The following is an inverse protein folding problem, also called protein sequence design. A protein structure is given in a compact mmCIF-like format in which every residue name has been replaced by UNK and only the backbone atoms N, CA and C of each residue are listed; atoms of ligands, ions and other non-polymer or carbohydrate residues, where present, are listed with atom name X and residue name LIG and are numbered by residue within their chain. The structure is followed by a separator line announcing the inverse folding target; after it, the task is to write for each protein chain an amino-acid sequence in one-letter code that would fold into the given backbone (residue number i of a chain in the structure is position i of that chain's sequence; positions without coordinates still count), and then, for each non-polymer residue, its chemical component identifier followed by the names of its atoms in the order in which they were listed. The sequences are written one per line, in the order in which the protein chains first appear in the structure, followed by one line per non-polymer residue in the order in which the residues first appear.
data_IF_404849689733
#
_entry.id   IF_404849689733
#
_cell.length_a   1.000
_cell.length_b   1.000
_cell.length_c   1.000
_cell.angle_alpha   90.00
_cell.angle_beta   90.00
_cell.angle_gamma   90.00
#
_symmetry.space_group_name_H-M   'P 1'
#
loop_
_entity.id
_entity.type
_entity.pdbx_description
1 polymer ?
#
# COMPACT_ATOMS: atom_id res chain seq x y z
N UNK A 1 -84.71 -18.19 0.50
CA UNK A 1 -84.29 -18.49 -0.33
C UNK A 1 -83.00 -18.66 -0.86
N UNK A 2 -82.21 -20.60 -1.05
CA UNK A 2 -80.49 -20.43 -1.79
C UNK A 2 -79.75 -20.20 -1.04
N UNK A 3 -78.89 -21.05 -0.26
CA UNK A 3 -78.02 -22.16 -0.82
C UNK A 3 -76.76 -21.90 -1.40
N UNK A 4 -75.62 -21.81 -0.62
CA UNK A 4 -74.33 -22.66 -1.00
C UNK A 4 -73.38 -22.14 -1.79
N UNK A 5 -72.38 -22.29 -1.86
CA UNK A 5 -71.08 -22.97 -1.03
C UNK A 5 -69.23 -22.37 -1.73
N UNK A 6 -68.82 -22.59 -0.98
CA UNK A 6 -67.63 -22.50 -0.66
C UNK A 6 -66.79 -22.67 -2.55
N UNK A 7 -65.46 -21.94 -2.75
CA UNK A 7 -64.47 -22.11 -2.04
C UNK A 7 -62.82 -21.30 -2.65
N UNK A 8 -62.45 -21.10 -2.52
CA UNK A 8 -60.79 -21.05 -2.79
C UNK A 8 -60.20 -20.39 -1.54
N UNK A 9 -59.38 -21.32 -0.67
CA UNK A 9 -58.12 -21.21 -0.16
C UNK A 9 -56.84 -21.01 -1.35
N UNK A 10 -55.90 -19.71 -0.90
CA UNK A 10 -54.41 -19.96 -1.05
C UNK A 10 -53.85 -19.22 0.51
N UNK A 11 -52.86 -20.20 0.99
CA UNK A 11 -51.99 -19.43 2.03
C UNK A 11 -50.88 -18.14 1.51
N UNK A 12 -50.91 -17.18 2.80
CA UNK A 12 -49.40 -16.74 2.77
C UNK A 12 -49.22 -15.92 4.05
N UNK A 13 -48.65 -16.22 4.78
CA UNK A 13 -47.99 -16.21 6.36
C UNK A 13 -47.70 -14.60 6.28
N UNK A 14 -47.47 -13.69 6.92
CA UNK A 14 -46.63 -12.84 7.69
C UNK A 14 -47.18 -11.59 8.13
N UNK A 15 -47.46 -11.41 9.14
CA UNK A 15 -47.28 -9.58 10.04
C UNK A 15 -46.78 -9.33 11.22
N UNK A 16 -45.75 -10.11 11.34
CA UNK A 16 -45.08 -10.04 12.95
C UNK A 16 -44.73 -8.64 12.95
N UNK A 17 -45.36 -7.72 13.16
CA UNK A 17 -44.72 -6.38 12.70
C UNK A 17 -43.47 -6.05 13.38
N UNK A 18 -42.15 -4.89 13.05
CA UNK A 18 -40.93 -4.62 13.25
C UNK A 18 -41.15 -4.23 14.73
N UNK A 19 -40.48 -5.00 15.52
CA UNK A 19 -40.11 -5.22 16.99
C UNK A 19 -39.25 -3.87 16.92
N UNK A 20 -38.96 -2.34 17.01
CA UNK A 20 -37.98 -1.57 17.66
C UNK A 20 -37.10 -2.36 18.54
N UNK A 21 -36.03 -2.61 18.36
CA UNK A 21 -34.49 -2.60 19.35
C UNK A 21 -33.82 -1.79 18.52
N UNK A 22 -33.21 -0.89 19.43
CA UNK A 22 -33.10 0.45 19.43
C UNK A 22 -31.26 -0.27 18.61
N UNK A 23 -30.98 0.79 17.94
CA UNK A 23 -29.74 0.71 17.03
C UNK A 23 -28.39 0.63 18.08
N UNK A 24 -27.60 -0.07 17.32
CA UNK A 24 -26.10 0.33 16.90
C UNK A 24 -25.23 -0.75 16.58
N UNK A 25 -25.49 -0.96 14.75
CA UNK A 25 -24.28 -1.69 13.98
C UNK A 25 -23.29 -0.98 14.36
N UNK A 26 -22.13 -0.54 14.77
CA UNK A 26 -21.08 0.04 15.00
C UNK A 26 -20.60 -0.83 13.69
N UNK A 27 -20.48 -0.39 12.42
CA UNK A 27 -19.08 -0.78 11.97
C UNK A 27 -17.83 -0.64 12.43
N UNK A 28 -17.46 -2.10 12.80
CA UNK A 28 -15.86 -2.00 12.92
C UNK A 28 -15.20 -1.10 12.13
N UNK A 29 -14.63 -0.43 12.24
CA UNK A 29 -13.67 0.30 11.70
C UNK A 29 -12.58 -0.92 11.15
N UNK A 30 -12.07 -0.29 10.07
CA UNK A 30 -11.43 -1.17 9.02
C UNK A 30 -9.52 -1.39 9.74
N UNK A 31 -9.29 -2.07 10.61
CA UNK A 31 -8.03 -2.28 10.82
C UNK A 31 -7.26 -3.09 10.35
N UNK A 32 -6.76 -3.02 9.23
CA UNK A 32 -5.33 -3.73 8.32
C UNK A 32 -4.69 -4.19 9.22
N UNK A 33 -4.11 -4.29 10.31
CA UNK A 33 -3.53 -5.22 11.16
C UNK A 33 -4.46 -6.89 11.70
N UNK A 34 -5.99 -6.41 11.46
CA UNK A 34 -6.80 -7.70 11.64
C UNK A 34 -6.89 -8.74 10.33
N UNK A 35 -7.50 -7.50 9.51
CA UNK A 35 -8.28 -7.89 8.14
C UNK A 35 -6.90 -7.97 6.93
N UNK A 36 -6.23 -7.40 7.00
CA UNK A 36 -5.02 -7.22 5.38
C UNK A 36 -3.80 -8.27 6.02
N UNK A 37 -3.68 -9.53 5.20
CA UNK A 37 -2.38 -10.29 5.23
C UNK A 37 -1.35 -9.70 4.89
N UNK A 38 -0.85 -8.59 4.50
CA UNK A 38 -0.20 -8.52 4.48
C UNK A 38 0.72 -8.24 5.30
N UNK A 39 -0.17 -7.30 6.20
CA UNK A 39 0.40 -6.50 7.68
C UNK A 39 0.36 -7.32 8.74
N UNK A 40 -0.31 -8.62 8.51
CA UNK A 40 -0.07 -10.32 9.06
C UNK A 40 1.11 -10.60 9.00
N UNK A 41 1.63 -10.73 7.56
CA UNK A 41 2.92 -10.78 7.17
C UNK A 41 4.05 -10.08 7.89
N UNK A 42 4.22 -8.61 7.86
CA UNK A 42 4.88 -8.29 8.43
C UNK A 42 5.10 -8.69 10.15
N UNK A 43 3.82 -7.92 10.76
CA UNK A 43 3.82 -8.48 12.28
C UNK A 43 4.48 -9.94 12.38
N UNK A 44 4.44 -11.19 11.60
CA UNK A 44 5.11 -12.09 11.50
C UNK A 44 6.50 -12.44 11.41
N UNK A 45 6.91 -11.08 10.31
CA UNK A 45 8.55 -11.40 10.07
C UNK A 45 9.74 -10.68 11.04
N UNK A 46 9.26 -10.71 12.24
CA UNK A 46 10.32 -10.34 13.42
C UNK A 46 10.69 -8.91 13.09
N UNK A 47 10.22 -8.22 11.97
CA UNK A 47 10.63 -6.64 12.05
C UNK A 47 10.08 -5.64 12.60
N UNK A 48 10.81 -4.95 13.59
CA UNK A 48 10.49 -3.77 14.46
C UNK A 48 9.90 -2.97 13.21
N UNK A 49 8.93 -2.25 14.40
CA UNK A 49 8.08 -1.52 13.91
C UNK A 49 6.92 -0.75 15.07
N UNK A 50 6.83 0.32 14.77
CA UNK A 50 5.53 1.01 15.45
C UNK A 50 4.43 0.97 14.37
N UNK A 51 3.39 0.50 14.93
CA UNK A 51 2.18 -0.03 14.28
C UNK A 51 1.38 0.90 14.22
N UNK A 52 1.66 2.26 15.24
CA UNK A 52 0.84 3.78 14.67
C UNK A 52 1.20 4.30 12.91
N UNK A 53 2.87 4.20 13.09
CA UNK A 53 4.04 4.98 12.17
C UNK A 53 3.45 3.95 11.05
N UNK A 54 3.21 3.27 10.76
CA UNK A 54 3.11 2.22 9.46
C UNK A 54 1.92 3.01 8.26
N UNK A 55 2.49 3.17 7.36
CA UNK A 55 1.96 4.03 6.39
C UNK A 55 1.11 3.29 5.21
N UNK A 56 2.11 2.18 5.01
CA UNK A 56 1.67 1.22 4.02
C UNK A 56 2.69 -0.13 4.19
N UNK A 57 1.91 -1.47 3.78
CA UNK A 57 2.80 -2.56 3.86
C UNK A 57 2.23 -2.67 2.51
N UNK A 58 3.13 -3.43 1.47
CA UNK A 58 2.56 -3.87 -0.25
C UNK A 58 3.86 -4.91 -0.61
N UNK A 59 3.48 -5.69 -1.59
CA UNK A 59 4.61 -6.43 -2.15
C UNK A 59 4.88 -5.99 -3.57
N UNK A 60 5.92 -5.83 -4.00
CA UNK A 60 6.23 -5.68 -5.58
C UNK A 60 6.02 -7.02 -6.84
N UNK A 61 6.09 -6.55 -7.59
CA UNK A 61 6.02 -8.02 -8.84
C UNK A 61 7.00 -9.22 -8.52
N UNK A 62 7.94 -8.54 -7.68
CA UNK A 62 9.31 -9.61 -7.76
C UNK A 62 8.53 -10.68 -6.17
N UNK A 63 7.53 -9.92 -5.42
CA UNK A 63 7.28 -11.18 -4.12
C UNK A 63 7.28 -10.16 -3.04
N UNK A 64 8.23 -9.13 -2.97
CA UNK A 64 8.86 -8.46 -2.07
C UNK A 64 8.41 -7.76 -1.10
N UNK A 65 8.00 -8.08 0.05
CA UNK A 65 7.19 -7.54 1.00
C UNK A 65 8.08 -6.08 1.32
N UNK A 66 7.28 -5.24 0.79
CA UNK A 66 8.33 -3.44 1.27
C UNK A 66 7.30 -2.67 1.99
N UNK A 67 7.35 -2.24 3.19
CA UNK A 67 6.59 -1.34 4.01
C UNK A 67 7.15 0.28 4.26
N UNK A 68 6.25 0.85 4.53
CA UNK A 68 6.93 2.45 4.49
C UNK A 68 6.29 2.87 6.43
N UNK A 69 7.44 3.67 6.93
CA UNK A 69 6.41 4.10 8.64
C UNK A 69 6.86 5.83 8.55
N UNK A 70 5.91 6.37 9.37
CA UNK A 70 6.46 7.56 9.35
C UNK A 70 8.37 7.81 9.74
N UNK A 71 8.91 7.51 10.32
CA UNK A 71 10.51 7.25 9.93
C UNK A 71 10.56 8.39 11.15
N UNK A 72 12.26 8.90 10.35
CA UNK A 72 12.70 10.51 10.93
C UNK A 72 13.45 10.68 9.52
N UNK A 73 14.52 11.88 9.93
CA UNK A 73 15.26 13.07 9.19
C UNK A 73 15.80 12.12 8.07
N UNK A 74 16.16 10.57 8.55
CA UNK A 74 17.26 9.97 7.62
C UNK A 74 16.46 8.72 7.42
N UNK A 75 15.74 8.22 7.74
CA UNK A 75 14.98 7.13 6.92
C UNK A 75 13.53 7.34 6.63
N UNK A 76 12.53 6.62 6.21
CA UNK A 76 11.21 6.55 5.83
C UNK A 76 10.70 8.03 5.54
N UNK A 77 9.09 8.41 5.75
CA UNK A 77 8.50 9.25 5.35
C UNK A 77 9.05 10.43 5.34
N UNK A 78 9.66 10.56 6.51
CA UNK A 78 9.90 12.19 6.96
C UNK A 78 11.43 12.56 6.01
N UNK A 79 12.16 11.56 6.14
CA UNK A 79 13.80 11.35 4.97
C UNK A 79 12.80 12.01 3.64
N UNK A 80 12.15 11.03 2.94
CA UNK A 80 11.66 11.41 1.66
C UNK A 80 10.74 12.70 1.26
N UNK A 81 10.07 13.07 2.21
CA UNK A 81 9.04 14.59 1.83
C UNK A 81 10.64 15.76 2.76
N UNK A 82 11.19 15.59 3.73
CA UNK A 82 12.29 16.43 3.94
C UNK A 82 12.99 16.60 2.55
N UNK A 83 13.63 15.46 1.75
CA UNK A 83 14.94 15.64 1.29
C UNK A 83 14.17 15.84 -0.75
N UNK A 84 13.30 14.85 -0.90
CA UNK A 84 12.82 14.29 -2.31
C UNK A 84 11.32 14.95 -2.34
N UNK A 85 10.70 15.82 -1.49
CA UNK A 85 9.49 16.39 -2.34
C UNK A 85 9.65 16.87 -3.56
N UNK A 86 10.34 17.62 -3.26
CA UNK A 86 10.63 18.50 -4.81
C UNK A 86 10.88 17.49 -5.78
N UNK A 87 11.67 16.73 -5.95
CA UNK A 87 11.80 15.48 -6.87
C UNK A 87 10.95 15.18 -7.08
N UNK A 88 9.47 15.01 -6.60
CA UNK A 88 8.08 14.14 -6.87
C UNK A 88 7.25 15.01 -7.37
N UNK A 89 7.37 16.69 -7.04
CA UNK A 89 6.40 17.07 -7.51
C UNK A 89 7.24 18.24 -8.71
N UNK A 90 8.25 18.71 -9.10
CA UNK A 90 9.23 19.08 -10.30
C UNK A 90 9.44 18.05 -11.46
N UNK A 91 9.31 16.61 -11.33
CA UNK A 91 9.77 15.68 -12.40
C UNK A 91 8.39 15.31 -13.13
N UNK A 92 7.61 14.72 -11.32
CA UNK A 92 5.89 14.20 -12.28
C UNK A 92 4.94 14.31 -11.61
N UNK A 93 5.05 15.89 -11.10
CA UNK A 93 3.86 16.51 -10.81
C UNK A 93 3.24 15.66 -9.42
N UNK A 94 3.71 15.13 -8.60
CA UNK A 94 2.91 14.43 -7.44
C UNK A 94 3.60 15.23 -5.79
N UNK A 95 2.59 16.17 -5.81
CA UNK A 95 2.60 16.58 -4.53
C UNK A 95 2.86 15.80 -3.10
N UNK A 96 2.44 16.94 -2.32
CA UNK A 96 3.23 16.07 -0.91
C UNK A 96 2.33 15.24 -0.27
N UNK A 97 1.03 15.69 -0.34
CA UNK A 97 0.04 14.54 0.19
C UNK A 97 -0.20 13.34 -0.29
N UNK A 98 0.16 12.96 -1.78
CA UNK A 98 0.36 12.04 -2.95
C UNK A 98 0.90 10.83 -2.52
N UNK A 99 2.62 11.38 -2.44
CA UNK A 99 3.81 10.50 -2.24
C UNK A 99 3.40 9.60 -1.23
N UNK A 100 2.90 9.86 -0.24
CA UNK A 100 2.53 8.13 0.48
C UNK A 100 1.75 6.67 -0.35
N UNK A 101 0.15 7.73 -1.09
CA UNK A 101 -0.68 6.36 -1.83
C UNK A 101 0.20 6.40 -3.12
N UNK A 102 0.97 7.33 -4.10
CA UNK A 102 1.73 7.05 -5.32
C UNK A 102 2.67 6.23 -4.93
N UNK A 103 3.60 6.20 -4.15
CA UNK A 103 4.71 5.28 -3.39
C UNK A 103 3.59 4.28 -3.62
N UNK A 104 3.04 3.83 -2.69
CA UNK A 104 2.05 2.24 -2.81
C UNK A 104 1.83 1.31 -4.01
N UNK A 105 1.06 2.57 -4.87
CA UNK A 105 0.96 2.45 -6.06
C UNK A 105 2.28 1.79 -7.31
N UNK A 106 3.21 2.66 -6.92
CA UNK A 106 4.14 2.71 -8.22
C UNK A 106 4.95 1.23 -7.47
N UNK A 107 4.93 0.64 -6.18
CA UNK A 107 5.57 -0.48 -5.75
C UNK A 107 5.14 -1.73 -6.32
N UNK A 108 3.35 -1.55 -6.08
CA UNK A 108 2.87 -3.37 -6.40
C UNK A 108 2.69 -3.14 -7.79
N UNK A 109 2.25 -1.99 -8.98
CA UNK A 109 1.97 -2.00 -9.95
C UNK A 109 2.97 -1.61 -11.31
N UNK A 110 4.01 -1.11 -10.86
CA UNK A 110 5.27 -0.76 -11.27
C UNK A 110 6.15 -1.63 -11.93
N UNK A 111 6.85 -1.82 -12.89
CA UNK A 111 7.74 -2.92 -13.68
C UNK A 111 9.21 -2.53 -12.73
N UNK A 112 9.79 -3.39 -12.31
CA UNK A 112 11.18 -3.48 -12.32
C UNK A 112 12.11 -3.47 -12.96
N UNK A 113 13.17 -2.30 -13.06
CA UNK A 113 13.69 -2.20 -14.10
C UNK A 113 14.93 -2.73 -13.77
N UNK A 114 15.49 -2.50 -12.94
CA UNK A 114 16.83 -3.36 -12.24
C UNK A 114 16.11 -3.77 -10.61
N UNK A 115 16.74 -4.22 -10.26
CA UNK A 115 17.11 -4.63 -8.72
C UNK A 115 18.69 -5.08 -8.62
N UNK A 116 19.32 -4.23 -7.31
CA UNK A 116 20.60 -4.96 -7.07
C UNK A 116 20.44 -4.76 -5.19
N UNK A 117 21.29 -5.59 -4.57
CA UNK A 117 22.04 -5.38 -3.19
C UNK A 117 22.71 -4.36 -3.35
N UNK A 118 22.71 -3.71 -1.99
CA UNK A 118 23.47 -2.72 -2.04
C UNK A 118 24.19 -2.63 -0.75
N UNK A 119 25.13 -2.50 0.10
CA UNK A 119 26.12 -2.44 1.12
C UNK A 119 26.08 -1.14 1.68
N UNK A 120 25.32 -0.54 2.97
CA UNK A 120 26.38 0.64 3.25
C UNK A 120 26.41 0.06 4.97
N UNK A 121 27.48 0.91 5.27
CA UNK A 121 27.93 1.16 6.21
C UNK A 121 27.97 -0.21 7.35
N UNK A 122 28.27 -1.59 6.45
CA UNK A 122 28.06 -2.90 6.80
C UNK A 122 26.99 -3.06 7.01
N UNK A 123 25.29 -2.61 6.30
CA UNK A 123 24.21 -3.33 6.45
C UNK A 123 23.95 -3.56 4.65
N UNK A 124 23.37 -4.81 4.19
CA UNK A 124 22.58 -5.42 3.48
C UNK A 124 21.75 -4.46 3.01
N UNK A 125 21.50 -3.96 2.09
CA UNK A 125 19.35 -3.90 1.22
C UNK A 125 19.72 -3.71 -0.32
N UNK A 126 18.81 -3.07 -0.61
CA UNK A 126 18.54 -3.40 -2.06
C UNK A 126 18.02 -1.99 -2.51
N UNK A 127 18.74 -1.59 -3.88
CA UNK A 127 18.50 -0.66 -4.73
C UNK A 127 17.25 -1.32 -5.49
N UNK A 128 16.45 -0.31 -5.85
CA UNK A 128 15.62 -0.40 -7.25
C UNK A 128 15.03 0.11 -7.91
N UNK A 129 14.78 0.30 -9.58
CA UNK A 129 14.28 1.54 -10.21
C UNK A 129 13.00 0.49 -10.68
N UNK A 130 11.39 1.42 -10.10
CA UNK A 130 10.50 1.25 -11.05
C UNK A 130 10.04 1.95 -12.09
N UNK A 131 9.58 1.07 -13.01
CA UNK A 131 8.69 2.33 -13.70
C UNK A 131 7.47 2.39 -14.04
N UNK A 132 6.52 3.12 -14.24
CA UNK A 132 4.86 3.82 -13.61
C UNK A 132 4.50 4.22 -14.93
N UNK A 133 3.92 4.07 -15.84
CA UNK A 133 3.16 4.77 -16.85
C UNK A 133 4.21 5.28 -17.49
N UNK A 134 5.03 5.38 -17.89
CA UNK A 134 6.90 6.02 -18.60
C UNK A 134 6.96 6.60 -17.07
N UNK A 135 6.67 6.94 -15.74
CA UNK A 135 7.54 7.49 -15.18
C UNK A 135 8.55 7.36 -14.23
N UNK A 136 9.56 7.19 -14.13
CA UNK A 136 10.80 6.78 -13.11
C UNK A 136 10.96 7.02 -11.69
N UNK A 137 11.24 6.19 -10.49
CA UNK A 137 11.27 6.23 -9.51
C UNK A 137 12.17 4.93 -9.28
N UNK A 138 13.01 5.77 -8.33
CA UNK A 138 14.52 4.97 -7.65
C UNK A 138 13.82 5.35 -6.22
N UNK A 139 13.78 3.52 -5.63
CA UNK A 139 13.78 3.28 -4.35
C UNK A 139 15.45 3.16 -3.66
N UNK A 140 15.84 4.14 -3.05
CA UNK A 140 17.41 3.77 -3.40
C UNK A 140 18.06 3.73 -2.39
N UNK A 141 16.96 2.81 -1.12
CA UNK A 141 17.20 2.34 0.00
C UNK A 141 16.09 1.37 0.49
N UNK A 142 15.95 0.36 0.58
CA UNK A 142 15.33 -0.55 1.13
C UNK A 142 15.56 -1.83 1.83
N UNK A 143 15.82 -1.67 2.73
CA UNK A 143 16.42 -2.84 4.05
C UNK A 143 16.28 -4.33 3.89
N UNK A 144 17.16 -5.19 4.43
CA UNK A 144 17.31 -6.09 4.46
C UNK A 144 15.71 -6.96 4.44
N UNK A 145 14.97 -6.26 5.42
CA UNK A 145 13.61 -6.75 5.89
C UNK A 145 12.35 -6.05 5.14
N UNK A 146 12.71 -5.15 4.24
CA UNK A 146 11.56 -4.67 3.47
C UNK A 146 11.43 -3.13 4.07
N UNK A 147 11.99 -2.81 4.89
CA UNK A 147 11.89 -0.97 5.22
C UNK A 147 12.08 0.01 3.93
N UNK A 148 11.07 0.85 3.63
CA UNK A 148 11.71 1.73 3.05
C UNK A 148 12.27 2.81 3.60
N UNK A 149 13.70 2.98 3.17
CA UNK A 149 14.21 3.98 3.57
C UNK A 149 14.64 5.65 2.84
N UNK A 150 14.32 5.51 1.67
CA UNK A 150 14.28 5.97 0.84
C UNK A 150 13.60 6.09 -0.70
N UNK A 151 12.89 7.14 -1.15
CA UNK A 151 12.42 7.07 -2.68
C UNK A 151 12.08 8.30 -3.07
N UNK A 152 12.76 8.77 -4.80
CA UNK A 152 12.59 10.10 -5.63
C UNK A 152 12.02 9.13 -6.54
N UNK A 153 11.63 10.44 -7.55
CA UNK A 153 11.20 10.85 -8.88
C UNK A 153 12.35 10.98 -9.16
N UNK A 154 12.62 10.03 -10.62
CA UNK A 154 14.13 10.53 -11.89
C UNK A 154 13.54 10.42 -12.87
N UNK A 155 14.29 11.38 -13.84
CA UNK A 155 13.63 11.74 -15.26
C UNK A 155 14.50 10.66 -15.81
N UNK A 156 13.27 10.32 -17.32
CA UNK A 156 13.64 9.44 -17.86
C UNK A 156 15.46 9.14 -18.59
N UNK A 157 16.07 10.14 -18.60
CA UNK A 157 17.17 10.50 -18.98
C UNK A 157 18.34 10.08 -17.82
N UNK A 158 17.96 10.39 -16.33
CA UNK A 158 18.19 9.33 -15.63
C UNK A 158 18.12 8.04 -15.69
N UNK A 159 17.16 7.34 -15.85
CA UNK A 159 16.79 6.30 -15.81
C UNK A 159 17.44 5.75 -17.10
N UNK A 160 17.40 5.97 -17.68
CA UNK A 160 18.06 5.03 -18.81
C UNK A 160 19.38 5.13 -18.69
N UNK A 161 19.82 6.14 -17.79
CA UNK A 161 21.75 5.99 -17.34
C UNK A 161 21.66 4.93 -16.74
N UNK A 162 20.83 4.52 -15.11
CA UNK A 162 20.56 3.53 -14.16
C UNK A 162 20.46 2.55 -14.68
N UNK A 163 19.62 2.19 -15.92
CA UNK A 163 19.14 1.00 -16.42
C UNK A 163 20.34 0.55 -17.29
N UNK A 164 21.30 1.30 -18.46
CA UNK A 164 22.34 0.42 -18.77
C UNK A 164 23.51 0.43 -17.88
N UNK A 165 23.44 0.76 -16.60
CA UNK A 165 24.72 0.66 -16.07
C UNK A 165 24.27 -1.15 -15.04
N UNK A 166 23.40 -1.18 -14.94
CA UNK A 166 22.78 -2.17 -14.55
C UNK A 166 22.24 -2.94 -15.14
N UNK A 167 22.20 -3.09 -16.84
CA UNK A 167 22.28 -3.95 -17.38
C UNK A 167 23.59 -4.80 -17.30
N UNK A 168 23.33 -6.53 -17.25
CA UNK A 168 24.04 -7.61 -17.26
C UNK A 168 24.55 -8.02 -18.43
#
# INVERSE_FOLDING_TARGET
MGMKSKSGHFAGSGAGGPSKRDGKLISKQYDPWERDPLYKELAKSGSKFNKNDVKFVVKDKSGQLIWLEKGNSKSGLEHIVQRHEQDFKKIHGVSRDNIVPHTKIIISQGNIEYSKTVSRNGRSGFEKLYNYEGKYYLLSGIGSNGYLVSTYAVSEKTAKIYIRRNKK
#
